data_IF_732502012357
#
_entry.id   IF_732502012357
#
_cell.length_a   1.000
_cell.length_b   1.000
_cell.length_c   1.000
_cell.angle_alpha   90.00
_cell.angle_beta   90.00
_cell.angle_gamma   90.00
#
_symmetry.space_group_name_H-M   'P 1'
#
loop_
_entity.id
_entity.type
_entity.pdbx_description
1 polymer ?
#
# COMPACT_ATOMS: atom_id res chain seq x y z
N UNK A 1 -10.89 15.94 13.09
CA UNK A 1 -11.22 16.55 11.51
C UNK A 1 -10.25 15.64 10.84
N UNK A 2 -10.73 14.63 10.14
CA UNK A 2 -9.74 13.98 9.19
C UNK A 2 -9.10 14.60 7.89
N UNK A 3 -8.02 14.89 7.56
CA UNK A 3 -7.01 15.50 6.76
C UNK A 3 -7.28 15.68 5.06
N UNK A 4 -7.87 16.73 4.97
CA UNK A 4 -8.05 16.77 3.14
C UNK A 4 -6.76 17.00 3.07
N UNK A 5 -5.94 16.22 1.94
CA UNK A 5 -4.64 16.65 1.65
C UNK A 5 -4.84 15.62 0.77
N UNK A 6 -4.48 15.31 -0.47
CA UNK A 6 -3.76 14.56 -1.66
C UNK A 6 -2.33 13.98 -0.99
N UNK A 7 -2.86 12.97 -0.11
CA UNK A 7 -2.11 11.62 0.17
C UNK A 7 -1.86 10.15 -0.50
N UNK A 8 -1.81 9.47 -0.29
CA UNK A 8 -1.54 8.19 -0.94
C UNK A 8 -2.78 7.36 -1.14
N UNK A 9 -3.69 7.76 0.27
CA UNK A 9 -5.17 7.17 0.23
C UNK A 9 -5.89 7.47 -0.84
N UNK A 10 -5.35 8.82 -1.88
CA UNK A 10 -6.36 8.97 -2.80
C UNK A 10 -6.47 7.99 -3.88
N UNK A 11 -5.42 6.97 -3.73
CA UNK A 11 -5.20 5.81 -4.81
C UNK A 11 -6.13 4.67 -4.28
N UNK A 12 -6.74 4.91 -3.55
CA UNK A 12 -7.22 3.69 -2.54
C UNK A 12 -8.47 3.40 -3.53
N UNK A 13 -9.00 3.94 -3.61
CA UNK A 13 -10.34 3.45 -4.42
C UNK A 13 -10.21 3.32 -5.71
N UNK A 14 -9.22 3.34 -6.26
CA UNK A 14 -8.97 3.09 -7.58
C UNK A 14 -8.17 2.04 -7.39
N UNK A 15 -7.51 1.28 -6.29
CA UNK A 15 -6.87 0.13 -5.98
C UNK A 15 -7.98 -0.70 -6.27
N UNK A 16 -9.06 -0.82 -4.91
CA UNK A 16 -10.06 -1.25 -4.72
C UNK A 16 -10.81 -2.20 -6.03
N UNK A 17 -11.14 -0.92 -6.69
CA UNK A 17 -11.87 -1.16 -8.07
C UNK A 17 -10.79 -1.81 -9.05
N UNK A 18 -9.97 -1.57 -9.10
CA UNK A 18 -9.09 -2.80 -10.05
C UNK A 18 -8.35 -4.08 -9.88
N UNK A 19 -8.03 -3.66 -8.36
CA UNK A 19 -7.50 -5.41 -8.37
C UNK A 19 -8.53 -6.75 -7.02
N UNK A 20 -9.97 -5.64 -6.85
CA UNK A 20 -11.07 -5.99 -6.24
C UNK A 20 -10.49 -6.86 -4.75
N UNK A 21 -9.82 -6.25 -3.98
CA UNK A 21 -9.51 -5.95 -2.82
C UNK A 21 -9.27 -5.11 -2.25
N UNK A 22 -9.97 -5.16 -0.78
CA UNK A 22 -10.19 -3.96 0.14
C UNK A 22 -8.51 -3.14 0.49
N UNK A 23 -8.42 -2.03 1.05
CA UNK A 23 -7.00 -1.23 1.13
C UNK A 23 -6.29 -2.34 2.51
N UNK A 24 -7.64 -2.36 3.48
CA UNK A 24 -7.00 -3.06 5.01
C UNK A 24 -6.54 -4.67 4.35
N UNK A 25 -6.96 -5.21 3.84
CA UNK A 25 -6.17 -6.88 3.40
C UNK A 25 -4.92 -6.32 2.68
N UNK A 26 -4.69 -5.54 1.75
CA UNK A 26 -3.45 -5.19 1.51
C UNK A 26 -2.51 -4.66 2.53
N UNK A 27 -2.55 -3.91 3.46
CA UNK A 27 -2.39 -3.55 5.05
C UNK A 27 -1.74 -4.71 5.51
N UNK A 28 -2.53 -5.54 5.43
CA UNK A 28 -2.35 -7.08 6.09
C UNK A 28 -1.29 -8.03 5.66
N UNK A 29 -0.94 -7.72 4.41
CA UNK A 29 -0.86 -8.76 3.07
C UNK A 29 0.95 -8.09 3.88
N UNK A 30 0.91 -6.83 3.49
CA UNK A 30 2.31 -5.55 3.72
C UNK A 30 2.87 -6.46 4.88
N UNK A 31 2.06 -6.49 6.30
CA UNK A 31 2.92 -6.52 7.45
C UNK A 31 2.77 -7.75 7.74
N UNK A 32 2.27 -8.93 7.10
CA UNK A 32 2.68 -10.52 7.04
C UNK A 32 4.06 -10.87 6.05
N UNK A 33 4.24 -9.96 5.39
CA UNK A 33 5.81 -9.96 4.53
C UNK A 33 6.80 -10.38 5.12
N UNK A 34 7.65 -10.68 5.37
CA UNK A 34 9.05 -10.90 6.03
C UNK A 34 9.82 -9.65 5.29
N UNK A 35 9.63 -8.70 4.61
CA UNK A 35 9.89 -8.09 3.54
C UNK A 35 9.95 -6.03 4.45
N UNK A 36 11.01 -6.09 4.91
CA UNK A 36 10.75 -4.57 5.86
C UNK A 36 11.35 -3.32 5.31
N UNK A 37 11.91 -3.56 3.75
CA UNK A 37 12.54 -2.78 2.76
C UNK A 37 11.31 -1.93 2.11
N UNK A 38 11.33 -0.90 2.06
CA UNK A 38 10.00 -0.07 1.08
C UNK A 38 10.49 -0.39 -0.46
N UNK A 39 11.57 -0.68 -1.14
CA UNK A 39 11.77 -1.01 -2.38
C UNK A 39 11.37 -2.55 -2.61
N UNK A 40 11.61 -3.32 -1.54
CA UNK A 40 11.31 -4.88 -1.81
C UNK A 40 9.89 -4.91 -1.50
N UNK A 41 8.98 -4.77 -1.11
CA UNK A 41 7.71 -4.85 -0.67
C UNK A 41 6.82 -3.84 -2.25
N UNK A 42 7.39 -2.81 -2.35
CA UNK A 42 7.11 -2.65 -3.87
C UNK A 42 7.63 -3.57 -5.04
N UNK A 43 8.87 -3.91 -4.72
CA UNK A 43 8.90 -4.98 -5.60
C UNK A 43 7.98 -6.46 -5.80
N UNK A 44 7.73 -6.62 -4.48
CA UNK A 44 7.07 -8.11 -4.06
C UNK A 44 5.40 -7.73 -4.79
N UNK A 45 4.77 -6.68 -4.04
CA UNK A 45 3.39 -6.11 -4.76
C UNK A 45 3.44 -5.81 -6.18
N UNK A 46 4.59 -5.44 -7.31
CA UNK A 46 4.39 -5.72 -8.58
C UNK A 46 4.71 -7.30 -9.34
N UNK A 47 5.20 -7.87 -8.22
CA UNK A 47 5.41 -9.38 -9.22
C UNK A 47 4.45 -10.04 -8.93
N UNK A 48 3.95 -10.63 -7.40
CA UNK A 48 3.33 -11.26 -6.32
C UNK A 48 1.82 -11.03 -6.97
N UNK A 49 1.51 -9.95 -6.90
CA UNK A 49 -0.09 -9.41 -7.04
C UNK A 49 -0.29 -8.41 -8.58
N UNK A 50 0.82 -7.93 -8.72
CA UNK A 50 0.29 -7.70 -10.45
C UNK A 50 -0.03 -6.18 -9.93
N UNK A 51 0.68 -5.66 -8.72
CA UNK A 51 0.33 -4.28 -8.83
C UNK A 51 1.12 -3.09 -9.82
N UNK A 52 0.63 -1.71 -10.43
CA UNK A 52 1.49 -0.84 -10.76
C UNK A 52 2.45 -0.34 -9.87
N UNK A 53 3.64 0.26 -10.27
CA UNK A 53 4.47 1.02 -9.55
C UNK A 53 3.47 2.15 -8.57
N UNK A 54 3.02 2.99 -8.73
CA UNK A 54 2.33 3.94 -8.82
C UNK A 54 1.38 3.39 -7.23
N UNK A 55 0.19 2.31 -7.79
CA UNK A 55 -0.25 1.99 -6.76
C UNK A 55 0.61 1.20 -5.43
N UNK A 56 1.49 0.84 -5.91
CA UNK A 56 2.49 -0.45 -4.70
C UNK A 56 3.13 0.57 -4.16
N UNK A 57 3.94 1.54 -4.65
CA UNK A 57 4.23 3.06 -3.85
C UNK A 57 3.47 3.35 -2.81
N UNK A 58 2.17 3.67 -3.36
CA UNK A 58 0.75 4.19 -2.29
C UNK A 58 0.47 3.25 -0.94
N UNK A 59 0.47 2.32 -1.37
CA UNK A 59 0.55 1.07 -0.26
C UNK A 59 1.46 0.47 0.82
N UNK A 60 2.87 0.96 0.35
CA UNK A 60 3.95 0.76 0.87
C UNK A 60 4.18 1.78 1.94
N UNK A 61 3.73 3.37 1.12
CA UNK A 61 4.29 4.67 2.14
C UNK A 61 3.49 4.39 3.07
N UNK A 62 1.91 4.17 2.56
CA UNK A 62 0.74 4.30 3.60
C UNK A 62 1.19 3.44 4.77
N UNK A 63 1.30 1.99 4.42
CA UNK A 63 1.60 1.52 5.70
C UNK A 63 3.07 1.61 6.19
N UNK A 64 4.24 2.10 6.03
CA UNK A 64 5.14 2.47 7.04
C UNK A 64 4.65 4.07 7.44
N UNK A 65 4.10 5.03 6.89
CA UNK A 65 3.68 5.97 7.34
C UNK A 65 2.97 6.23 8.88
N UNK A 66 2.40 4.72 8.75
CA UNK A 66 1.45 4.20 9.67
C UNK A 66 2.05 3.68 10.81
N UNK A 67 2.64 3.14 10.62
CA UNK A 67 3.76 2.03 11.25
C UNK A 67 5.17 2.52 11.96
N UNK A 68 6.19 4.00 11.25
CA UNK A 68 6.81 4.57 11.95
C UNK A 68 6.68 5.87 12.84
N UNK A 69 5.34 5.89 13.16
CA UNK A 69 5.32 6.75 14.16
C UNK A 69 5.10 5.82 15.90
N UNK A 70 5.88 4.48 15.83
CA UNK A 70 5.63 3.85 17.13
C UNK A 70 7.10 4.01 17.07
#
# INVERSE_FOLDING_TARGET
MAASGNGPASYFPSIEQKYGRPIAEWMDLIGSSPLTAHGELVTWLKTEHGLGHGHANALVAHYRAEHAKG
#
